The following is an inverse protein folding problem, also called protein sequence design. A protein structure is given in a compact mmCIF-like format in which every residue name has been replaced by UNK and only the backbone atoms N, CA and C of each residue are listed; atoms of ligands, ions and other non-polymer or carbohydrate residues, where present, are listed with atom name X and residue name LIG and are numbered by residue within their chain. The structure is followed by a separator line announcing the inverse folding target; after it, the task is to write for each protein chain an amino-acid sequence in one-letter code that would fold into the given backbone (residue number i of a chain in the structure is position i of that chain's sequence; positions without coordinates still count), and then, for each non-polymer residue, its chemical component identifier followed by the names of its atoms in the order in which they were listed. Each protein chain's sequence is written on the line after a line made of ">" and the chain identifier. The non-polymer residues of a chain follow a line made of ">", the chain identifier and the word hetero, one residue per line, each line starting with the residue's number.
data_IF_836363497778
#
_entry.id   IF_836363497778
#
_cell.length_a   1.000
_cell.length_b   1.000
_cell.length_c   1.000
_cell.angle_alpha   90.00
_cell.angle_beta   90.00
_cell.angle_gamma   90.00
#
_symmetry.space_group_name_H-M   'P 1'
#
loop_
_entity.id
_entity.type
_entity.pdbx_description
1 polymer ?
#
# COMPACT_ATOMS: atom_id res chain seq x y z
N UNK A 1 -5.56 10.78 1.19
CA UNK A 1 -4.37 10.62 1.65
C UNK A 1 -4.03 10.03 2.89
N UNK A 2 -3.06 8.60 3.19
CA UNK A 2 -3.00 7.79 4.37
C UNK A 2 -2.04 8.73 5.43
N UNK A 3 -2.30 8.56 6.34
CA UNK A 3 -1.68 9.24 7.71
C UNK A 3 -0.72 8.06 7.73
N UNK A 4 0.50 9.32 8.64
CA UNK A 4 1.84 8.36 9.36
C UNK A 4 1.86 7.35 10.35
N UNK A 5 0.92 7.18 11.13
CA UNK A 5 0.11 6.25 11.87
C UNK A 5 -0.36 5.76 11.14
N UNK A 6 -1.40 4.94 10.49
CA UNK A 6 -1.45 4.06 9.66
C UNK A 6 -0.34 3.39 8.67
N UNK A 7 0.67 4.20 8.41
CA UNK A 7 1.80 3.68 7.50
C UNK A 7 3.15 2.96 8.88
N UNK A 8 2.69 3.88 9.81
CA UNK A 8 3.75 3.06 11.22
C UNK A 8 2.82 1.92 11.43
N UNK A 9 1.54 1.16 11.36
CA UNK A 9 0.78 0.60 11.93
C UNK A 9 1.41 -0.49 10.75
N UNK A 10 1.23 -0.14 9.66
CA UNK A 10 1.40 -1.06 8.67
C UNK A 10 3.04 -1.87 8.36
N UNK A 11 3.89 -0.93 9.01
CA UNK A 11 5.66 -1.35 8.94
C UNK A 11 5.09 -1.90 10.48
N UNK A 12 4.77 -1.80 11.53
CA UNK A 12 5.07 -2.10 12.99
C UNK A 12 4.37 -3.94 12.13
N UNK A 13 3.06 -3.86 11.94
CA UNK A 13 2.28 -4.80 12.00
C UNK A 13 3.49 -6.01 10.58
N UNK A 14 4.11 -5.64 9.71
CA UNK A 14 5.17 -5.90 8.94
C UNK A 14 3.33 -6.68 7.64
N UNK A 15 2.63 -6.06 7.48
CA UNK A 15 1.40 -6.77 6.57
C UNK A 15 1.54 -6.42 5.09
N UNK A 16 0.83 -6.89 4.80
CA UNK A 16 1.00 -7.33 3.32
C UNK A 16 0.47 -5.88 2.77
N UNK A 17 0.18 -5.43 2.38
CA UNK A 17 -0.54 -3.94 1.99
C UNK A 17 -0.76 -4.08 0.01
N UNK A 18 -2.01 -3.98 -0.19
CA UNK A 18 -2.44 -3.16 -1.55
C UNK A 18 -2.33 -2.11 -1.77
N UNK A 19 -1.59 -1.41 -2.84
CA UNK A 19 -1.87 0.08 -3.41
C UNK A 19 -2.66 -0.25 -4.58
N UNK A 20 -3.79 0.80 -4.73
CA UNK A 20 -4.36 0.34 -6.09
C UNK A 20 -4.01 2.08 -7.07
N UNK A 21 -3.81 1.79 -7.88
CA UNK A 21 -3.23 2.57 -8.81
C UNK A 21 -3.94 2.86 -10.23
N UNK A 22 -4.76 3.94 -10.23
CA UNK A 22 -5.26 4.04 -11.73
C UNK A 22 -6.58 3.37 -11.62
N UNK A 23 -7.00 2.52 -10.67
CA UNK A 23 -8.66 2.09 -10.78
C UNK A 23 -8.34 0.74 -11.13
N UNK A 24 -7.57 0.43 -11.90
CA UNK A 24 -7.19 -0.74 -12.99
C UNK A 24 -5.84 -1.98 -11.82
N UNK A 25 -6.65 -3.42 -11.77
CA UNK A 25 -6.07 -4.40 -10.56
C UNK A 25 -4.91 -4.95 -11.44
N UNK A 26 -4.73 -4.94 -12.59
CA UNK A 26 -3.66 -5.11 -13.62
C UNK A 26 -2.32 -4.33 -12.44
N UNK A 27 -2.29 -3.19 -12.01
CA UNK A 27 -1.24 -1.86 -11.44
C UNK A 27 -1.66 -2.02 -10.16
N UNK A 28 -2.40 -2.81 -9.48
CA UNK A 28 -2.06 -3.27 -8.01
C UNK A 28 -1.00 -3.84 -7.23
N UNK A 29 0.06 -2.90 -6.61
CA UNK A 29 0.65 -3.05 -6.23
C UNK A 29 1.04 -3.93 -4.73
N UNK A 30 1.65 -4.78 -4.63
CA UNK A 30 1.47 -5.49 -3.64
C UNK A 30 2.71 -5.89 -2.97
N UNK A 31 2.51 -5.54 -1.47
CA UNK A 31 3.79 -5.17 -0.83
C UNK A 31 3.73 -5.14 0.78
N UNK A 32 4.84 -4.83 1.26
CA UNK A 32 4.91 -4.62 2.98
C UNK A 32 5.34 -3.42 2.82
N UNK A 33 5.12 -1.94 4.00
CA UNK A 33 5.28 -0.42 3.67
C UNK A 33 6.87 -0.80 4.69
N UNK A 34 8.43 -0.23 3.98
CA UNK A 34 9.39 -0.50 4.14
C UNK A 34 9.87 1.22 4.80
N UNK A 35 9.46 2.17 4.18
CA UNK A 35 9.68 3.82 4.61
C UNK A 35 8.73 4.08 3.89
N UNK A 36 8.49 5.55 4.69
CA UNK A 36 7.92 6.72 3.93
C UNK A 36 8.50 7.82 4.21
N UNK A 37 7.72 9.02 3.47
CA UNK A 37 8.17 10.49 3.64
C UNK A 37 6.72 10.81 3.84
N UNK A 38 6.96 12.31 3.51
CA UNK A 38 5.52 13.41 3.43
C UNK A 38 4.81 13.29 2.04
N UNK A 39 5.72 12.90 0.89
CA UNK A 39 5.35 12.78 -0.23
C UNK A 39 4.61 11.65 -0.88
N UNK A 40 5.47 10.71 -0.47
CA UNK A 40 5.59 9.27 -1.05
C UNK A 40 6.30 7.77 0.20
N UNK A 41 5.62 6.78 -0.48
CA UNK A 41 5.94 5.42 0.42
C UNK A 41 6.30 4.73 -0.63
N UNK A 42 7.49 3.99 0.27
CA UNK A 42 8.42 3.16 0.24
C UNK A 42 7.44 1.55 -0.03
N UNK A 43 7.52 1.05 -0.91
CA UNK A 43 6.78 -0.36 -0.73
C UNK A 43 7.68 -1.41 -1.13
N UNK A 44 8.03 -2.54 -0.33
CA UNK A 44 9.06 -3.89 -0.76
C UNK A 44 7.77 -4.53 -1.51
N UNK A 45 8.31 -4.94 -2.43
CA UNK A 45 7.46 -6.00 -3.30
C UNK A 45 8.32 -7.53 -3.24
N UNK A 46 7.08 -8.30 -3.20
CA UNK A 46 7.59 -9.75 -2.84
C UNK A 46 8.97 -10.32 -3.60
N UNK A 47 9.18 -9.89 -4.86
CA UNK A 47 10.02 -10.14 -6.24
C UNK A 47 11.35 -8.98 -5.72
N UNK A 48 11.36 -8.80 -4.30
CA UNK A 48 12.46 -8.06 -3.62
C UNK A 48 12.94 -6.40 -4.12
N UNK A 49 12.10 -5.96 -5.47
CA UNK A 49 11.96 -4.68 -5.70
C UNK A 49 11.40 -3.63 -4.89
N UNK A 50 11.96 -2.67 -4.67
CA UNK A 50 11.18 -1.58 -3.90
C UNK A 50 10.20 -0.83 -4.86
N UNK A 51 9.69 -0.28 -4.47
CA UNK A 51 8.79 0.96 -5.45
C UNK A 51 8.67 2.08 -4.61
N UNK A 52 8.75 3.12 -4.93
CA UNK A 52 8.05 4.95 -4.36
C UNK A 52 6.83 4.51 -5.35
N UNK A 53 5.79 5.24 -4.81
CA UNK A 53 4.35 5.36 -4.61
C UNK A 53 3.86 6.83 -3.93
N UNK A 54 3.34 7.18 -4.39
CA UNK A 54 2.44 8.82 -4.04
C UNK A 54 1.82 8.63 -2.89
N UNK A 55 1.46 9.15 -1.88
CA UNK A 55 0.92 8.93 -0.67
C UNK A 55 -0.64 9.41 -0.88
N UNK A 56 -0.91 10.05 -2.07
CA UNK A 56 -2.40 10.00 -2.40
C UNK A 56 -3.09 8.86 -2.48
N UNK A 57 -1.88 7.46 -3.20
CA UNK A 57 -3.12 6.22 -3.55
C UNK A 57 -4.02 6.16 -2.27
N UNK A 58 -4.52 4.60 -2.72
CA UNK A 58 -5.53 4.09 -1.99
C UNK A 58 -4.59 2.68 -1.36
N UNK A 59 -4.01 2.65 -0.06
CA UNK A 59 -3.69 1.96 1.00
C UNK A 59 -4.97 0.91 1.60
N UNK A 60 -5.03 -0.16 1.21
CA UNK A 60 -5.54 -1.19 1.44
C UNK A 60 -5.09 -2.45 2.38
N UNK A 61 -5.23 -2.93 3.15
CA UNK A 61 -4.38 -4.39 3.74
C UNK A 61 -4.91 -5.24 2.84
N UNK A 62 -3.92 -6.58 2.42
CA UNK A 62 -3.87 -7.63 1.94
C UNK A 62 -4.85 -8.81 2.10
N UNK A 63 -4.94 -8.85 3.28
CA UNK A 63 -5.92 -9.47 4.41
C UNK A 63 -7.05 -9.14 4.26
N UNK A 64 -7.54 -8.12 4.32
CA UNK A 64 -8.87 -7.73 4.36
C UNK A 64 -9.41 -7.86 2.75
N UNK A 65 -10.50 -8.55 2.45
CA UNK A 65 -10.99 -9.18 1.41
C UNK A 65 -11.15 -7.42 0.87
N UNK A 66 -10.92 -7.98 -1.14
CA UNK A 66 -10.92 -6.77 -1.60
C UNK A 66 -12.66 -6.19 -1.57
N UNK A 67 -12.24 -5.12 -0.71
CA UNK A 67 -13.74 -4.29 -0.86
C UNK A 67 -14.32 -4.09 -2.08
N UNK A 68 -15.03 -5.37 -2.52
CA UNK A 68 -16.38 -4.91 -3.44
C UNK A 68 -16.82 -3.92 -3.71
N UNK A 69 -16.47 -2.39 -4.39
CA UNK A 69 -17.60 -1.39 -4.54
C UNK A 69 -18.76 -1.45 -4.89
N UNK A 70 -19.65 -3.11 -5.11
CA UNK A 70 -20.99 -3.13 -4.60
C UNK A 70 -21.68 -3.76 -4.64
N UNK A 71 -22.11 -3.65 -3.44
CA UNK A 71 -23.69 -4.22 -2.79
C UNK A 71 -24.32 -3.13 -2.09
#
# INVERSE_FOLDING_TARGET
>A
MISDEQLNEYRISGEKIRVVRDGLESNDIKGIVLAWDETQVMIRRPNRRVVKLDRNYIFQPFTEPRADVLS
#
